data_IF_547770108942
#
_entry.id   IF_547770108942
#
_cell.length_a   1.000
_cell.length_b   1.000
_cell.length_c   1.000
_cell.angle_alpha   90.00
_cell.angle_beta   90.00
_cell.angle_gamma   90.00
#
_symmetry.space_group_name_H-M   'P 1'
#
loop_
_entity.id
_entity.type
_entity.pdbx_description
1 polymer ?
#
# COMPACT_ATOMS: atom_id res chain seq x y z
N UNK A 1 15.33 -49.55 -54.59
CA UNK A 1 14.77 -48.05 -54.68
C UNK A 1 14.68 -48.00 -52.88
N UNK A 2 15.88 -47.40 -52.20
CA UNK A 2 16.08 -46.91 -50.41
C UNK A 2 15.78 -45.52 -50.71
N UNK A 3 14.54 -45.73 -49.67
CA UNK A 3 13.95 -44.64 -48.63
C UNK A 3 15.11 -43.73 -48.30
N UNK A 4 15.74 -42.87 -48.01
CA UNK A 4 16.57 -42.29 -47.43
C UNK A 4 15.10 -41.17 -46.10
N UNK A 5 15.49 -41.58 -45.06
CA UNK A 5 14.10 -40.68 -44.25
C UNK A 5 15.77 -39.62 -43.03
N UNK A 6 15.60 -38.50 -43.66
CA UNK A 6 16.24 -37.00 -43.08
C UNK A 6 15.32 -37.14 -41.48
N UNK A 7 16.05 -37.38 -40.33
CA UNK A 7 15.93 -36.56 -38.85
C UNK A 7 15.65 -35.58 -39.18
N UNK A 8 15.20 -35.15 -38.99
CA UNK A 8 15.26 -33.17 -38.18
C UNK A 8 15.26 -33.14 -37.07
N UNK A 9 16.26 -32.96 -36.40
CA UNK A 9 16.78 -32.43 -35.13
C UNK A 9 16.59 -30.88 -34.86
N UNK A 10 15.60 -31.18 -34.01
CA UNK A 10 15.22 -29.34 -33.74
C UNK A 10 16.44 -29.18 -32.44
N UNK A 11 16.88 -28.14 -32.82
CA UNK A 11 18.32 -27.96 -31.58
C UNK A 11 17.02 -26.76 -30.69
N UNK A 12 16.86 -26.81 -29.47
CA UNK A 12 16.22 -26.21 -28.34
C UNK A 12 16.95 -25.48 -27.86
N UNK A 13 16.82 -24.06 -28.48
CA UNK A 13 18.09 -22.76 -27.90
C UNK A 13 17.26 -22.51 -26.88
N UNK A 14 17.72 -22.75 -25.64
CA UNK A 14 17.66 -22.47 -24.45
C UNK A 14 18.56 -21.51 -24.00
N UNK A 15 17.76 -20.03 -23.94
CA UNK A 15 18.02 -18.46 -23.53
C UNK A 15 18.30 -18.78 -22.25
N UNK A 16 19.25 -18.46 -21.85
CA UNK A 16 19.87 -18.50 -20.91
C UNK A 16 19.29 -17.09 -20.01
N UNK A 17 18.80 -17.22 -18.66
CA UNK A 17 18.05 -16.81 -17.71
C UNK A 17 18.45 -15.33 -17.72
N UNK A 18 17.77 -14.33 -18.24
CA UNK A 18 18.10 -13.01 -17.72
C UNK A 18 18.64 -12.92 -16.22
N UNK A 19 19.64 -12.11 -16.47
CA UNK A 19 20.21 -11.71 -15.20
C UNK A 19 19.24 -10.99 -14.49
N UNK A 20 18.95 -11.05 -13.29
CA UNK A 20 18.20 -10.48 -11.77
C UNK A 20 19.34 -9.74 -11.60
N UNK A 21 18.61 -8.40 -11.71
CA UNK A 21 19.48 -7.60 -10.98
C UNK A 21 19.32 -8.28 -9.55
N UNK A 22 20.16 -7.45 -8.80
CA UNK A 22 20.18 -8.05 -7.25
C UNK A 22 19.63 -7.24 -6.38
N UNK A 23 18.78 -7.59 -5.33
CA UNK A 23 17.91 -6.72 -4.70
C UNK A 23 19.06 -6.68 -4.05
N UNK A 24 19.25 -5.48 -3.24
CA UNK A 24 19.90 -4.76 -1.80
C UNK A 24 19.16 -4.76 -1.28
N UNK A 25 19.16 -5.89 0.61
CA UNK A 25 18.08 -5.03 1.32
C UNK A 25 19.26 -4.42 2.77
N UNK A 26 18.29 -3.54 3.45
CA UNK A 26 19.14 -2.23 4.12
C UNK A 26 17.79 -2.39 5.24
N UNK A 27 18.39 -3.00 6.40
CA UNK A 27 17.88 -2.62 7.49
C UNK A 27 17.58 -1.26 8.43
N UNK A 28 17.10 -0.27 8.44
CA UNK A 28 17.35 1.06 9.67
C UNK A 28 16.46 0.69 10.91
N UNK A 29 17.23 0.69 11.56
CA UNK A 29 16.68 0.11 13.11
C UNK A 29 15.81 1.52 13.58
N UNK A 30 15.30 1.67 14.16
CA UNK A 30 14.17 2.94 14.69
C UNK A 30 14.46 2.98 16.07
N UNK A 31 14.84 3.89 16.61
CA UNK A 31 14.74 4.61 17.75
C UNK A 31 13.63 4.61 19.24
N UNK A 32 13.83 4.30 20.49
CA UNK A 32 13.01 4.38 21.41
C UNK A 32 11.72 5.42 21.07
N UNK A 33 10.70 4.75 21.34
CA UNK A 33 9.40 5.47 20.26
C UNK A 33 9.51 5.83 19.66
N UNK A 34 10.03 5.68 18.09
CA UNK A 34 9.79 5.55 17.14
C UNK A 34 8.97 4.21 16.54
N UNK A 35 9.26 3.39 17.79
CA UNK A 35 8.46 1.66 17.32
C UNK A 35 7.16 1.54 17.18
N UNK A 36 6.84 0.57 16.17
CA UNK A 36 5.58 -0.28 15.59
C UNK A 36 5.82 0.97 14.35
N UNK A 37 6.29 0.63 13.66
CA UNK A 37 6.20 1.06 12.45
C UNK A 37 5.04 1.02 11.59
N UNK A 38 4.19 1.35 11.11
CA UNK A 38 2.76 1.21 10.37
C UNK A 38 2.97 1.42 9.03
N UNK A 39 3.13 2.72 8.51
CA UNK A 39 2.79 2.64 7.01
C UNK A 39 3.99 3.95 6.62
N UNK A 40 4.75 3.62 5.32
CA UNK A 40 5.59 4.38 5.32
C UNK A 40 5.49 4.98 4.29
N UNK A 41 6.11 6.72 3.52
CA UNK A 41 5.82 7.30 2.59
C UNK A 41 7.17 7.87 2.61
N UNK A 42 7.36 7.82 1.07
CA UNK A 42 8.78 8.63 0.67
C UNK A 42 8.96 9.79 0.04
N UNK A 43 9.97 10.19 0.56
CA UNK A 43 9.61 11.92 -0.01
C UNK A 43 10.29 12.51 -1.40
N UNK A 44 10.17 13.87 -1.98
CA UNK A 44 11.11 13.97 -2.83
C UNK A 44 12.41 14.18 -3.02
N UNK A 45 12.50 14.76 -1.19
CA UNK A 45 14.12 14.94 -1.65
C UNK A 45 14.95 13.65 -0.61
N UNK A 46 13.86 12.28 -0.61
CA UNK A 46 14.90 11.13 -0.22
C UNK A 46 14.90 10.64 0.84
N UNK A 47 14.56 11.38 2.05
CA UNK A 47 13.89 10.80 3.14
C UNK A 47 12.63 9.93 3.04
N UNK A 48 12.64 9.64 4.44
CA UNK A 48 11.29 8.51 4.35
C UNK A 48 10.68 9.11 5.92
N UNK A 49 9.14 9.13 5.35
CA UNK A 49 8.27 9.81 6.29
C UNK A 49 7.63 7.50 6.62
N UNK A 50 7.37 7.91 8.15
CA UNK A 50 6.32 6.87 8.64
C UNK A 50 5.62 7.04 10.06
N UNK A 51 4.70 6.26 10.04
CA UNK A 51 3.42 6.16 11.05
C UNK A 51 4.00 5.67 12.33
N UNK A 52 4.88 5.94 13.67
CA UNK A 52 4.74 5.29 14.57
C UNK A 52 3.60 5.14 15.59
N UNK A 53 2.74 4.00 15.32
CA UNK A 53 1.62 3.96 15.79
C UNK A 53 1.37 3.77 17.18
N UNK A 54 1.88 3.25 17.42
CA UNK A 54 1.69 3.01 19.01
C UNK A 54 1.98 4.09 20.08
N UNK A 55 3.23 4.95 19.68
CA UNK A 55 3.68 6.18 20.32
C UNK A 55 2.84 7.60 19.78
N UNK A 56 2.01 7.66 18.75
CA UNK A 56 1.72 8.56 18.59
C UNK A 56 2.09 10.00 17.53
N UNK A 57 3.29 9.09 17.03
CA UNK A 57 4.19 9.88 16.36
C UNK A 57 4.73 9.71 15.25
N UNK A 58 4.83 10.90 14.01
CA UNK A 58 5.29 10.87 12.64
C UNK A 58 6.70 10.35 12.73
N UNK A 59 7.34 9.62 12.57
CA UNK A 59 9.04 9.70 11.86
C UNK A 59 9.21 10.20 10.57
N UNK A 60 10.46 10.69 10.78
CA UNK A 60 11.26 10.86 9.75
C UNK A 60 12.43 10.36 9.16
N UNK A 61 13.10 9.53 8.62
CA UNK A 61 14.06 8.89 8.22
C UNK A 61 15.07 9.43 7.41
N UNK A 62 16.43 10.09 7.54
CA UNK A 62 17.37 9.81 6.99
C UNK A 62 18.23 8.99 6.53
N UNK A 63 17.83 8.09 4.96
CA UNK A 63 18.68 7.35 4.97
C UNK A 63 20.06 7.09 4.56
N UNK A 64 20.16 8.28 4.00
CA UNK A 64 21.85 8.39 4.13
C UNK A 64 22.49 8.39 5.38
N UNK A 65 21.90 9.12 6.78
CA UNK A 65 22.62 9.33 7.70
C UNK A 65 22.07 8.07 9.06
N UNK A 66 21.16 7.31 8.50
CA UNK A 66 20.21 6.31 9.23
C UNK A 66 19.67 7.70 10.69
N UNK A 67 19.42 8.56 10.52
CA UNK A 67 19.23 9.99 11.69
C UNK A 67 17.29 9.50 11.51
N UNK A 68 16.92 9.07 12.33
CA UNK A 68 15.27 9.69 12.67
C UNK A 68 14.57 10.72 13.83
N UNK A 69 13.85 11.44 12.82
CA UNK A 69 13.55 12.76 14.16
C UNK A 69 11.84 11.88 14.41
N UNK A 70 11.48 12.48 15.38
CA UNK A 70 10.02 12.25 15.85
C UNK A 70 9.65 13.18 16.13
N UNK A 71 8.08 13.32 15.37
CA UNK A 71 7.43 14.31 15.57
C UNK A 71 6.26 14.14 16.17
N UNK A 72 5.83 14.53 17.39
CA UNK A 72 4.53 14.34 18.18
C UNK A 72 3.33 14.62 17.58
N UNK A 73 2.29 13.53 17.06
CA UNK A 73 1.14 14.30 16.61
C UNK A 73 -0.11 14.41 17.64
N UNK A 74 0.25 14.53 19.05
CA UNK A 74 -0.64 15.19 19.97
C UNK A 74 -1.12 14.27 20.79
N UNK A 75 -1.93 14.29 21.93
CA UNK A 75 -2.18 13.50 22.67
C UNK A 75 -3.15 12.61 22.13
N UNK A 76 -3.46 11.10 22.35
CA UNK A 76 -3.98 10.37 21.72
C UNK A 76 -3.90 9.94 20.41
N UNK A 77 -2.89 10.21 20.09
CA UNK A 77 -2.93 10.36 18.75
C UNK A 77 -2.41 8.67 18.05
N UNK A 78 -3.27 7.80 17.06
CA UNK A 78 -2.48 6.56 16.68
C UNK A 78 -2.90 6.81 14.78
N UNK A 79 -1.62 7.21 14.52
CA UNK A 79 -1.44 7.51 13.04
C UNK A 79 -1.19 6.04 12.66
N UNK A 80 -1.83 5.86 11.46
CA UNK A 80 -2.24 4.67 10.98
C UNK A 80 -1.60 5.03 8.97
N UNK A 81 -2.13 5.84 8.69
CA UNK A 81 -1.93 5.99 7.02
C UNK A 81 -0.68 6.82 6.49
N UNK A 82 0.58 6.72 6.24
CA UNK A 82 0.77 8.33 5.62
C UNK A 82 0.98 8.01 4.06
N UNK A 83 1.25 9.45 3.74
CA UNK A 83 1.64 9.43 1.89
C UNK A 83 1.79 11.30 1.65
N UNK A 84 3.20 10.92 1.32
CA UNK A 84 3.26 12.49 0.34
C UNK A 84 2.37 13.31 -0.31
N UNK A 85 1.92 14.24 0.00
CA UNK A 85 1.14 14.96 -1.20
C UNK A 85 1.49 15.48 -1.88
N UNK A 86 0.95 16.35 -2.72
CA UNK A 86 1.40 17.25 -3.68
C UNK A 86 1.56 18.32 -3.51
N UNK A 87 2.13 19.21 -2.32
CA UNK A 87 2.70 20.11 -1.79
C UNK A 87 4.04 19.41 -1.27
N UNK A 88 4.38 18.50 -1.22
CA UNK A 88 5.70 17.77 -0.74
C UNK A 88 5.50 17.34 0.75
N UNK A 89 4.07 17.62 1.37
CA UNK A 89 4.20 16.92 2.92
C UNK A 89 3.74 16.01 3.10
N UNK A 90 4.02 15.34 4.49
CA UNK A 90 3.25 14.36 4.47
C UNK A 90 1.85 14.17 5.28
N UNK A 91 1.22 13.54 4.65
CA UNK A 91 -0.47 13.56 5.19
C UNK A 91 -0.74 12.52 6.03
N UNK A 92 -1.51 12.57 7.15
CA UNK A 92 -1.54 11.18 8.21
C UNK A 92 -3.16 11.13 7.88
N UNK A 93 -3.62 9.52 7.94
CA UNK A 93 -4.97 9.59 8.28
C UNK A 93 -4.66 8.58 9.82
N UNK A 94 -5.44 9.88 11.07
CA UNK A 94 -4.99 9.38 12.05
C UNK A 94 -6.30 8.86 12.90
N UNK A 95 -6.07 7.73 13.67
CA UNK A 95 -6.79 6.93 13.84
C UNK A 95 -7.83 7.09 15.44
N UNK A 96 -6.68 7.55 16.33
CA UNK A 96 -6.71 7.92 17.66
C UNK A 96 -7.86 8.85 17.94
N UNK A 97 -7.78 10.13 17.39
CA UNK A 97 -8.31 11.37 17.33
C UNK A 97 -9.64 11.44 16.30
N UNK A 98 -9.76 10.20 15.38
CA UNK A 98 -10.39 10.52 14.06
C UNK A 98 -10.23 12.10 13.02
N UNK A 99 -8.80 12.21 12.91
CA UNK A 99 -8.12 13.24 12.23
C UNK A 99 -7.93 12.68 10.68
N UNK A 100 -7.92 14.07 9.69
CA UNK A 100 -6.78 14.11 8.76
C UNK A 100 -5.62 14.40 9.26
N UNK A 101 -4.45 14.59 9.48
CA UNK A 101 -3.60 15.38 9.57
C UNK A 101 -2.31 15.31 8.59
N UNK A 102 -1.63 16.81 8.41
CA UNK A 102 -0.90 17.59 7.76
C UNK A 102 0.56 17.80 8.67
N UNK A 103 1.16 17.36 8.30
CA UNK A 103 2.72 17.89 9.10
C UNK A 103 4.07 18.75 7.93
N UNK A 104 4.36 19.65 7.96
CA UNK A 104 5.10 21.05 7.44
C UNK A 104 6.07 20.16 7.52
N UNK A 105 6.90 20.02 6.70
CA UNK A 105 8.47 19.37 6.24
C UNK A 105 9.33 20.23 6.79
N UNK A 106 9.12 21.82 6.75
CA UNK A 106 10.17 22.71 6.98
C UNK A 106 9.47 23.01 8.70
N UNK A 107 8.41 23.19 9.12
CA UNK A 107 8.21 24.02 10.10
C UNK A 107 8.21 22.39 11.52
N UNK A 108 7.97 21.40 10.55
CA UNK A 108 6.63 20.08 11.87
C UNK A 108 6.03 20.91 12.43
N UNK A 109 5.00 22.16 11.90
CA UNK A 109 4.08 22.39 12.31
C UNK A 109 2.75 21.15 11.84
N UNK A 110 1.93 20.89 12.54
CA UNK A 110 0.73 19.86 12.87
C UNK A 110 -0.53 20.84 12.50
N UNK A 111 -0.64 20.54 11.16
CA UNK A 111 -2.44 20.76 10.91
C UNK A 111 -3.66 20.01 11.25
N UNK A 112 -5.05 19.91 11.66
CA UNK A 112 -5.89 18.64 11.47
C UNK A 112 -6.19 19.44 11.18
N UNK A 113 -7.43 18.22 10.69
CA UNK A 113 -9.24 18.36 10.06
C UNK A 113 -9.65 17.05 10.86
N UNK A 114 -10.27 17.01 12.16
CA UNK A 114 -11.38 16.30 12.93
C UNK A 114 -12.14 16.05 11.92
N UNK A 115 -13.30 14.87 11.35
CA UNK A 115 -14.00 14.44 11.16
C UNK A 115 -15.36 15.12 12.01
N UNK A 116 -16.38 15.63 10.96
CA UNK A 116 -17.42 15.83 11.34
C UNK A 116 -18.10 15.18 12.50
N UNK A 117 -18.89 15.81 13.57
CA UNK A 117 -19.90 15.39 14.46
C UNK A 117 -20.60 14.01 14.21
N UNK A 118 -20.86 12.92 14.95
CA UNK A 118 -21.71 11.61 14.51
C UNK A 118 -21.14 10.37 14.04
N UNK A 119 -19.92 10.59 13.53
CA UNK A 119 -19.44 9.37 12.82
C UNK A 119 -18.90 8.55 14.00
N UNK A 120 -18.80 8.68 15.10
CA UNK A 120 -17.94 8.16 16.21
C UNK A 120 -16.51 7.79 16.19
N UNK A 121 -16.03 6.76 16.27
CA UNK A 121 -15.05 6.00 16.47
C UNK A 121 -14.59 5.20 14.69
N UNK A 122 -13.94 5.96 13.72
CA UNK A 122 -14.20 5.61 12.21
C UNK A 122 -13.47 4.48 12.00
N UNK A 123 -11.91 4.45 12.91
CA UNK A 123 -10.54 3.71 13.14
C UNK A 123 -9.76 4.07 11.22
N UNK A 124 -9.89 5.48 11.00
CA UNK A 124 -9.17 5.84 10.22
C UNK A 124 -8.08 5.13 9.87
N UNK A 125 -7.71 4.88 8.13
CA UNK A 125 -7.00 3.72 7.91
C UNK A 125 -6.02 4.24 6.82
N UNK A 126 -6.16 4.18 5.51
CA UNK A 126 -5.72 5.08 4.24
C UNK A 126 -5.91 6.06 3.87
N UNK A 127 -5.00 7.01 3.04
CA UNK A 127 -5.43 8.51 2.09
C UNK A 127 -4.93 7.72 0.48
N UNK A 128 -5.59 8.74 0.20
CA UNK A 128 -4.73 9.24 -1.36
C UNK A 128 -4.91 10.68 -1.61
N UNK A 129 -4.58 10.89 -2.56
CA UNK A 129 -5.37 12.47 -3.27
C UNK A 129 -5.94 11.85 -4.82
N UNK A 130 -6.91 12.73 -4.87
CA UNK A 130 -7.11 13.30 -6.20
C UNK A 130 -6.98 14.10 -7.22
N UNK A 131 -7.35 14.49 -8.26
CA UNK A 131 -6.15 15.63 -9.50
C UNK A 131 -6.72 16.66 -9.18
N UNK A 132 -7.42 17.26 -8.02
CA UNK A 132 -8.08 18.09 -7.61
C UNK A 132 -7.02 18.89 -6.38
N UNK A 133 -6.60 17.56 -5.82
CA UNK A 133 -5.24 17.62 -4.60
C UNK A 133 -6.56 17.61 -3.40
N UNK A 134 -7.32 17.11 -2.91
CA UNK A 134 -8.80 16.33 -2.29
C UNK A 134 -7.81 15.39 -1.52
N UNK A 135 -8.15 15.40 -0.20
CA UNK A 135 -7.75 13.90 0.39
C UNK A 135 -8.52 13.32 0.47
N UNK A 136 -9.30 11.67 0.12
CA UNK A 136 -9.54 10.96 0.10
C UNK A 136 -9.28 9.62 0.93
N UNK A 137 -10.27 9.16 1.86
CA UNK A 137 -9.82 8.49 3.29
C UNK A 137 -10.58 7.36 3.39
N UNK A 138 -10.70 6.38 3.69
CA UNK A 138 -11.18 5.01 4.58
C UNK A 138 -10.89 5.10 5.88
N UNK A 139 -12.02 4.71 6.55
CA UNK A 139 -12.23 4.40 8.14
C UNK A 139 -12.70 3.13 8.25
N UNK A 140 -12.47 1.87 8.37
CA UNK A 140 -12.44 0.69 8.58
C UNK A 140 -13.83 0.39 9.52
N UNK A 141 -14.37 1.10 10.30
CA UNK A 141 -15.31 1.13 10.79
C UNK A 141 -16.99 1.28 10.12
N UNK A 142 -17.07 1.20 8.55
CA UNK A 142 -17.72 1.61 7.93
C UNK A 142 -17.58 3.02 7.27
N UNK A 143 -16.84 3.71 7.29
CA UNK A 143 -17.22 5.23 6.15
C UNK A 143 -15.58 5.14 5.09
N UNK A 144 -16.12 5.96 4.46
CA UNK A 144 -15.10 6.41 3.19
C UNK A 144 -15.37 8.19 3.55
N UNK A 145 -14.33 8.80 2.80
CA UNK A 145 -14.57 10.33 2.79
C UNK A 145 -13.58 11.14 1.95
N UNK A 146 -13.83 12.42 1.84
CA UNK A 146 -13.18 13.85 1.09
C UNK A 146 -12.97 15.09 1.66
N UNK A 147 -11.66 15.13 1.64
CA UNK A 147 -11.41 16.53 2.67
C UNK A 147 -10.86 17.41 1.76
N UNK A 148 -11.41 18.47 1.89
CA UNK A 148 -10.95 19.99 0.65
C UNK A 148 -9.55 20.70 1.30
N UNK A 149 -8.68 20.72 1.59
CA UNK A 149 -7.14 20.90 2.80
C UNK A 149 -7.47 22.37 2.30
N UNK A 150 -7.82 23.46 1.52
CA UNK A 150 -8.24 24.65 1.35
C UNK A 150 -8.85 25.50 2.22
N UNK A 151 -10.32 25.05 2.13
CA UNK A 151 -11.66 25.27 3.00
C UNK A 151 -12.27 24.52 4.29
N UNK A 152 -10.85 23.07 4.08
CA UNK A 152 -11.42 22.43 5.55
C UNK A 152 -12.61 21.48 5.25
N UNK A 153 -13.51 21.94 4.46
CA UNK A 153 -14.58 21.31 4.23
C UNK A 153 -14.72 19.61 3.94
N UNK A 154 -15.13 19.24 4.28
CA UNK A 154 -14.98 17.31 4.86
C UNK A 154 -16.68 16.94 4.43
N UNK A 155 -16.51 16.27 3.21
CA UNK A 155 -17.49 14.99 3.24
C UNK A 155 -17.77 13.32 3.69
N UNK A 156 -18.45 12.71 4.54
CA UNK A 156 -18.19 11.53 5.13
C UNK A 156 -19.30 10.80 4.35
N UNK A 157 -19.02 9.53 4.01
CA UNK A 157 -20.42 8.85 3.31
C UNK A 157 -20.38 7.10 4.35
N UNK A 158 -21.17 6.90 4.47
CA UNK A 158 -21.04 5.19 4.80
C UNK A 158 -21.02 4.58 4.07
N UNK A 159 -19.75 3.32 3.83
CA UNK A 159 -19.76 2.11 3.26
C UNK A 159 -20.87 1.29 2.87
N UNK A 160 -21.23 0.74 1.35
CA UNK A 160 -22.23 0.41 1.14
C UNK A 160 -22.69 -1.26 1.90
N UNK A 161 -21.65 -1.73 2.25
CA UNK A 161 -20.94 -3.11 3.12
C UNK A 161 -21.11 -2.63 4.42
N UNK A 162 -21.25 -1.55 5.41
CA UNK A 162 -20.63 -1.22 6.45
C UNK A 162 -19.07 -1.51 6.59
N UNK A 163 -18.61 -1.76 7.77
CA UNK A 163 -17.37 -2.41 8.02
C UNK A 163 -16.27 -2.67 7.17
N UNK A 164 -15.12 -2.17 6.88
CA UNK A 164 -14.37 -2.77 6.34
C UNK A 164 -13.25 -2.22 5.14
N UNK A 165 -13.57 -0.86 5.20
CA UNK A 165 -12.88 0.09 4.09
C UNK A 165 -11.66 0.21 4.64
N UNK A 166 -10.61 -0.13 3.98
CA UNK A 166 -9.58 -0.45 4.16
C UNK A 166 -7.99 0.61 3.27
N UNK A 167 -7.46 -0.29 2.37
CA UNK A 167 -6.30 0.70 1.27
C UNK A 167 -7.54 1.38 0.55
N UNK A 168 -6.73 2.21 0.05
CA UNK A 168 -7.51 3.35 -1.16
C UNK A 168 -6.01 3.69 -2.15
N UNK A 169 -6.63 3.89 -3.59
CA UNK A 169 -5.56 4.21 -4.18
C UNK A 169 -6.18 5.04 -5.38
N UNK A 170 -5.24 5.91 -6.46
CA UNK A 170 -5.47 6.96 -6.96
C UNK A 170 -4.65 6.25 -8.58
N UNK A 171 -5.50 5.94 -9.54
CA UNK A 171 -5.24 5.45 -11.02
C UNK A 171 -4.37 6.88 -11.50
N UNK A 172 -3.29 6.34 -12.63
CA UNK A 172 -2.94 7.56 -13.07
C UNK A 172 -4.38 8.50 -14.05
N UNK A 173 -5.04 7.78 -14.16
CA UNK A 173 -6.06 8.32 -14.81
C UNK A 173 -6.83 9.31 -13.77
N UNK A 174 -6.79 9.60 -12.32
CA UNK A 174 -7.47 10.16 -11.54
C UNK A 174 -8.54 9.54 -11.24
N UNK A 175 -8.75 7.74 -11.02
CA UNK A 175 -10.05 7.35 -10.97
C UNK A 175 -9.65 6.78 -9.62
N UNK A 176 -10.56 6.81 -7.71
CA UNK A 176 -9.98 6.31 -7.13
C UNK A 176 -11.00 5.15 -6.75
N UNK A 177 -9.97 4.25 -6.21
CA UNK A 177 -10.83 2.77 -5.72
C UNK A 177 -10.46 2.50 -4.46
N UNK A 178 -11.38 2.16 -3.87
CA UNK A 178 -10.84 1.51 -2.31
C UNK A 178 -11.50 0.16 -2.32
N UNK A 179 -10.51 -0.86 -1.26
CA UNK A 179 -10.64 -1.97 -0.90
C UNK A 179 -11.78 -2.09 0.10
N UNK A 180 -11.92 -3.08 0.55
CA UNK A 180 -12.90 -3.06 1.91
C UNK A 180 -12.47 -4.86 2.30
N UNK A 181 -12.07 -4.72 3.50
CA UNK A 181 -11.41 -6.09 4.06
C UNK A 181 -12.16 -6.88 4.69
N UNK A 182 -13.50 -6.77 5.20
CA UNK A 182 -14.46 -7.07 5.86
C UNK A 182 -15.89 -7.54 4.88
N UNK A 183 -16.21 -6.70 3.84
CA UNK A 183 -16.63 -6.66 3.08
C UNK A 183 -16.66 -7.16 1.53
N UNK A 184 -15.10 -7.94 1.21
CA UNK A 184 -14.78 -8.61 0.68
C UNK A 184 -14.97 -7.87 -1.24
N UNK A 185 -14.80 -6.87 -1.49
CA UNK A 185 -14.76 -6.13 -2.76
C UNK A 185 -13.99 -4.82 -2.47
N UNK A 186 -13.87 -4.74 -3.76
CA UNK A 186 -13.38 -2.66 -4.28
C UNK A 186 -14.33 -2.44 -4.55
N UNK A 187 -14.25 -0.67 -4.97
CA UNK A 187 -15.17 0.24 -5.28
C UNK A 187 -14.68 1.12 -5.49
N UNK A 188 -14.92 1.67 -6.80
CA UNK A 188 -14.71 2.93 -7.57
C UNK A 188 -15.58 4.27 -7.07
N UNK A 189 -15.28 5.42 -6.38
CA UNK A 189 -15.62 6.66 -6.34
C UNK A 189 -15.75 7.48 -7.28
N UNK A 190 -17.43 8.06 -6.81
CA UNK A 190 -17.35 9.03 -7.93
C UNK A 190 -16.82 10.28 -7.42
N UNK A 191 -16.10 11.14 -7.93
CA UNK A 191 -15.46 12.53 -7.54
C UNK A 191 -16.04 13.24 -6.91
N UNK A 192 -17.53 13.69 -7.72
CA UNK A 192 -18.16 14.59 -7.45
C UNK A 192 -19.14 14.33 -6.38
N UNK A 193 -19.91 13.31 -6.65
CA UNK A 193 -21.36 12.83 -5.36
C UNK A 193 -20.50 11.77 -4.21
N UNK A 194 -19.59 11.33 -4.82
CA UNK A 194 -18.88 10.33 -3.68
C UNK A 194 -19.46 8.63 -3.75
N UNK A 195 -20.26 8.91 -4.45
CA UNK A 195 -21.10 7.41 -4.61
C UNK A 195 -19.81 6.69 -5.50
N UNK A 196 -20.24 5.32 -4.39
CA UNK A 196 -19.18 4.15 -4.88
C UNK A 196 -19.85 3.13 -5.38
N UNK A 197 -19.26 2.38 -6.44
CA UNK A 197 -19.66 1.70 -7.27
C UNK A 197 -18.85 -0.21 -6.88
N UNK A 198 -19.95 -0.72 -6.22
CA UNK A 198 -19.10 -2.15 -6.06
C UNK A 198 -18.41 -2.70 -7.29
N UNK A 199 -17.50 -3.18 -6.84
CA UNK A 199 -16.71 -4.62 -7.80
C UNK A 199 -16.71 -5.43 -7.85
N UNK A 200 -17.28 -7.19 -7.81
CA UNK A 200 -17.35 -8.07 -7.39
C UNK A 200 -15.67 -8.78 -7.43
N UNK A 201 -15.29 -9.69 -6.60
CA UNK A 201 -13.85 -10.18 -7.35
C UNK A 201 -14.57 -11.65 -7.28
N UNK A 202 -14.32 -12.40 -8.00
CA UNK A 202 -14.24 -13.46 -8.42
C UNK A 202 -14.11 -14.64 -7.02
N UNK A 203 -13.30 -14.44 -6.12
CA UNK A 203 -13.03 -15.10 -5.28
C UNK A 203 -14.28 -14.59 -4.40
N UNK A 204 -14.76 -15.36 -3.42
CA UNK A 204 -15.53 -15.12 -2.46
C UNK A 204 -14.83 -14.64 -1.11
N UNK A 205 -15.21 -14.18 0.16
CA UNK A 205 -14.91 -13.85 1.37
C UNK A 205 -13.24 -13.38 1.16
N UNK A 206 -12.45 -12.92 -0.49
CA UNK A 206 -11.61 -13.04 -0.21
C UNK A 206 -10.66 -12.02 0.59
N UNK A 207 -10.86 -11.06 1.05
CA UNK A 207 -10.24 -9.98 2.17
C UNK A 207 -9.79 -9.05 1.47
N UNK A 208 -10.04 -8.79 0.22
CA UNK A 208 -9.74 -7.21 0.26
C UNK A 208 -9.50 -5.81 0.89
N UNK A 209 -7.78 -5.97 1.06
CA UNK A 209 -7.00 -5.26 2.14
C UNK A 209 -6.33 -4.03 1.54
N UNK A 210 -5.49 -4.02 0.75
CA UNK A 210 -4.89 -3.37 0.28
C UNK A 210 -5.29 -2.92 -1.25
N UNK A 211 -4.95 -1.85 -1.99
CA UNK A 211 -4.89 -1.67 -3.05
C UNK A 211 -4.15 -0.68 -4.11
N UNK A 212 -3.58 -0.80 -4.92
CA UNK A 212 -2.58 -0.02 -5.91
C UNK A 212 -2.60 0.03 -7.39
N UNK A 213 -2.64 0.76 -8.06
CA UNK A 213 -2.88 1.40 -9.51
C UNK A 213 -1.57 1.11 -9.88
N UNK A 214 -1.75 0.00 -10.93
CA UNK A 214 -0.20 0.31 -11.86
C UNK A 214 -0.33 1.36 -13.10
N UNK A 215 0.47 1.86 -13.75
CA UNK A 215 0.97 2.56 -14.99
C UNK A 215 -0.03 2.19 -16.36
N UNK A 216 -0.61 1.16 -16.33
CA UNK A 216 -1.63 1.30 -17.15
C UNK A 216 -3.38 1.01 -16.64
N UNK A 217 -3.72 1.63 -15.20
CA UNK A 217 -4.56 2.23 -14.26
C UNK A 217 -5.35 0.99 -13.98
N UNK A 218 -4.97 -0.58 -13.80
CA UNK A 218 -5.16 -1.84 -13.26
C UNK A 218 -4.92 -1.43 -12.26
N UNK A 219 -5.79 -1.87 -11.24
CA UNK A 219 -5.73 -2.06 -9.63
C UNK A 219 -5.52 -3.33 -9.14
N UNK A 220 -4.35 -3.49 -8.31
CA UNK A 220 -3.63 -5.08 -8.25
C UNK A 220 -4.48 -4.60 -6.39
N UNK A 221 -4.92 -5.84 -6.16
CA UNK A 221 -5.63 -6.44 -4.42
C UNK A 221 -4.72 -7.17 -3.98
N UNK A 222 -4.09 -6.38 -2.82
CA UNK A 222 -4.34 -8.03 -1.54
C UNK A 222 -4.69 -8.79 -1.41
N UNK A 223 -5.44 -10.12 -1.35
CA UNK A 223 -6.34 -10.71 -0.36
C UNK A 223 -5.69 -11.28 0.49
N UNK A 224 -6.52 -10.81 1.74
CA UNK A 224 -5.39 -11.18 3.00
C UNK A 224 -6.40 -12.54 3.76
N UNK A 225 -7.81 -13.23 2.94
CA UNK A 225 -8.32 -14.55 3.70
C UNK A 225 -7.76 -15.54 2.37
N UNK A 226 -7.76 -15.36 1.00
CA UNK A 226 -7.59 -16.07 -0.03
C UNK A 226 -6.30 -16.23 -0.19
N UNK A 227 -5.43 -15.19 0.44
CA UNK A 227 -3.75 -15.69 -0.21
C UNK A 227 -3.24 -14.80 -1.26
N UNK A 228 -4.30 -14.56 -1.58
CA UNK A 228 -4.05 -14.27 -3.52
C UNK A 228 -3.22 -12.64 -3.62
N UNK A 229 -2.84 -12.38 -4.99
CA UNK A 229 -3.09 -10.93 -5.56
C UNK A 229 -4.00 -10.90 -6.77
N UNK A 230 -5.02 -10.34 -6.77
CA UNK A 230 -5.63 -10.10 -7.83
C UNK A 230 -5.22 -9.14 -8.57
N UNK A 231 -5.88 -8.64 -9.75
CA UNK A 231 -5.77 -7.85 -11.03
C UNK A 231 -6.57 -6.90 -11.34
N UNK A 232 -7.37 -5.95 -11.41
CA UNK A 232 -8.71 -5.84 -11.48
C UNK A 232 -8.83 -4.64 -12.88
N UNK A 233 -8.88 -5.01 -14.57
CA UNK A 233 -8.90 -4.14 -15.41
C UNK A 233 -10.22 -3.63 -15.55
N UNK A 234 -10.22 -2.40 -15.06
CA UNK A 234 -11.61 -1.23 -15.28
C UNK A 234 -11.74 -1.46 -17.05
N UNK A 235 -11.10 -1.82 -17.70
CA UNK A 235 -11.51 -1.51 -19.12
C UNK A 235 -12.19 -2.46 -19.59
N UNK A 236 -12.07 -3.42 -19.15
CA UNK A 236 -12.52 -5.08 -19.69
C UNK A 236 -13.86 -5.56 -18.64
N UNK A 237 -13.55 -4.63 -17.88
CA UNK A 237 -14.15 -5.69 -16.40
C UNK A 237 -14.09 -6.47 -15.57
N UNK A 238 -12.27 -6.77 -16.31
CA UNK A 238 -12.24 -8.65 -16.12
C UNK A 238 -10.89 -8.89 -15.10
N UNK A 239 -10.89 -9.53 -14.07
CA UNK A 239 -9.97 -9.98 -13.13
C UNK A 239 -9.18 -11.33 -13.65
N UNK A 240 -8.17 -11.05 -12.96
CA UNK A 240 -6.89 -12.10 -12.78
C UNK A 240 -6.17 -12.17 -11.94
N UNK A 241 -5.74 -13.58 -11.41
CA UNK A 241 -5.43 -14.12 -9.83
C UNK A 241 -4.52 -14.98 -9.54
N UNK A 242 -3.59 -14.46 -8.67
CA UNK A 242 -2.55 -15.66 -8.41
C UNK A 242 -2.09 -15.65 -7.02
N UNK A 243 -1.85 -16.33 -6.48
CA UNK A 243 -2.01 -17.60 -5.48
C UNK A 243 -0.16 -16.94 -4.64
N UNK A 244 -0.50 -16.25 -4.06
CA UNK A 244 0.96 -16.43 -3.07
C UNK A 244 1.72 -17.81 -2.85
N UNK A 245 2.95 -17.69 -2.83
CA UNK A 245 3.76 -19.25 -2.41
C UNK A 245 3.41 -19.79 -1.14
N UNK A 246 3.33 -21.02 -0.86
CA UNK A 246 3.19 -21.18 0.48
C UNK A 246 1.95 -22.04 0.48
N UNK A 247 1.83 -22.96 1.52
CA UNK A 247 0.24 -23.56 1.76
C UNK A 247 -0.80 -22.18 2.24
N UNK A 248 -0.63 -21.51 3.06
CA UNK A 248 -2.07 -20.21 3.50
C UNK A 248 -1.10 -19.15 3.62
N UNK A 249 -0.66 -18.29 2.46
CA UNK A 249 -0.53 -17.18 2.36
C UNK A 249 -1.42 -16.30 3.33
N UNK A 250 -1.11 -14.90 3.80
CA UNK A 250 -2.02 -13.89 4.36
C UNK A 250 -1.26 -12.63 3.49
N UNK A 251 -1.96 -12.49 2.20
CA UNK A 251 -1.68 -11.09 1.48
C UNK A 251 -1.29 -9.94 2.47
N UNK A 252 -0.91 -9.01 3.02
CA UNK A 252 -1.57 -8.00 3.57
C UNK A 252 -1.55 -6.62 2.56
N UNK A 253 -0.07 -5.74 2.16
CA UNK A 253 -0.01 -5.14 1.60
C UNK A 253 0.33 -5.51 0.20
N UNK A 254 0.10 -4.70 -0.63
CA UNK A 254 0.66 -4.42 -2.26
C UNK A 254 0.27 -2.96 -2.67
N UNK A 255 2.05 -3.07 -3.18
CA UNK A 255 2.78 -1.99 -3.75
C UNK A 255 3.19 -2.29 -5.37
N UNK A 256 2.64 -1.48 -6.52
CA UNK A 256 3.20 -1.49 -7.70
C UNK A 256 4.10 -0.69 -8.26
N UNK A 257 5.55 -1.07 -8.42
CA UNK A 257 6.89 0.46 -9.17
C UNK A 257 6.51 0.42 -9.70
N UNK A 258 7.94 1.18 -10.28
CA UNK A 258 7.47 2.11 -12.00
C UNK A 258 7.93 1.44 -12.54
N UNK A 259 8.02 -0.38 -12.64
CA UNK A 259 8.22 -1.21 -13.95
C UNK A 259 7.03 -1.73 -13.77
N UNK A 260 6.09 -1.31 -13.34
CA UNK A 260 5.21 -1.94 -13.05
C UNK A 260 5.09 -3.50 -12.47
N UNK A 261 6.46 -3.80 -11.36
CA UNK A 261 6.50 -4.83 -10.76
C UNK A 261 5.64 -5.16 -9.39
N UNK A 262 4.94 -6.00 -8.86
CA UNK A 262 4.17 -5.73 -8.03
C UNK A 262 4.85 -6.72 -6.83
N UNK A 263 5.04 -5.13 -5.80
CA UNK A 263 5.62 -5.97 -3.70
C UNK A 263 4.14 -6.50 -3.19
N UNK A 264 4.58 -7.27 -2.45
CA UNK A 264 2.99 -7.62 -1.49
C UNK A 264 4.29 -7.95 -0.14
N UNK A 265 3.19 -8.06 1.11
CA UNK A 265 3.80 -8.89 2.33
C UNK A 265 2.87 -9.85 2.45
N UNK A 266 3.48 -10.91 3.05
CA UNK A 266 2.95 -12.30 3.62
C UNK A 266 3.24 -12.19 5.09
N UNK A 267 2.00 -11.97 5.33
CA UNK A 267 2.20 -12.59 6.76
C UNK A 267 2.34 -13.59 7.60
N UNK A 268 2.12 -15.01 6.53
CA UNK A 268 2.26 -16.12 6.73
C UNK A 268 3.87 -16.83 6.86
N UNK A 269 4.24 -15.97 5.74
CA UNK A 269 5.75 -16.05 5.32
C UNK A 269 6.44 -15.86 6.18
N UNK A 270 6.06 -14.54 6.65
CA UNK A 270 6.96 -13.57 7.53
C UNK A 270 7.88 -13.34 6.16
N UNK A 271 7.38 -12.86 5.47
CA UNK A 271 8.31 -12.28 3.95
C UNK A 271 7.64 -11.08 3.26
N UNK A 272 8.57 -10.30 2.80
CA UNK A 272 8.25 -9.40 1.56
C UNK A 272 8.40 -10.29 -0.24
N UNK A 273 6.95 -10.34 -0.72
CA UNK A 273 7.11 -10.89 -2.07
C UNK A 273 6.87 -10.13 -3.23
N UNK A 274 8.08 -10.21 -4.21
CA UNK A 274 7.90 -9.35 -4.93
C UNK A 274 7.24 -10.76 -6.89
N UNK A 275 6.53 -9.96 -7.54
CA UNK A 275 5.67 -10.45 -8.36
C UNK A 275 5.67 -9.94 -9.86
N UNK A 276 6.27 -10.77 -10.95
CA UNK A 276 6.33 -10.35 -11.84
C UNK A 276 5.52 -10.72 -12.97
N UNK A 277 4.59 -9.33 -13.26
CA UNK A 277 2.83 -9.92 -13.80
C UNK A 277 3.06 -10.70 -15.57
N UNK A 278 4.10 -10.40 -15.79
CA UNK A 278 4.47 -10.02 -17.46
C UNK A 278 5.20 -12.25 -17.31
N UNK A 279 5.95 -12.51 -16.29
CA UNK A 279 6.22 -13.68 -15.85
C UNK A 279 5.57 -14.54 -15.36
N UNK A 280 4.33 -14.30 -14.73
CA UNK A 280 3.62 -14.19 -13.65
C UNK A 280 4.13 -15.45 -12.57
N UNK A 281 5.82 -15.04 -12.09
CA UNK A 281 6.56 -15.36 -11.10
C UNK A 281 6.54 -15.01 -10.20
N UNK A 282 6.71 -15.18 -8.96
CA UNK A 282 7.30 -14.85 -7.81
C UNK A 282 8.60 -14.91 -6.91
N UNK A 283 9.14 -14.33 -6.54
CA UNK A 283 10.20 -14.06 -5.66
C UNK A 283 9.88 -13.53 -3.96
N UNK A 284 10.61 -14.46 -3.35
CA UNK A 284 10.51 -14.24 -1.61
C UNK A 284 11.57 -14.09 -1.01
N UNK A 285 11.46 -12.80 -0.23
CA UNK A 285 12.10 -11.82 0.60
C UNK A 285 12.10 -12.12 1.91
N UNK A 286 12.37 -13.57 2.81
CA UNK A 286 11.94 -13.32 4.44
C UNK A 286 13.01 -12.67 4.73
N UNK A 287 11.64 -12.46 6.14
CA UNK A 287 12.91 -11.39 7.24
C UNK A 287 13.45 -12.17 7.68
N UNK A 288 14.72 -11.60 7.74
CA UNK A 288 16.01 -11.82 9.21
C UNK A 288 15.18 -11.67 10.92
N UNK A 289 14.07 -11.37 10.72
CA UNK A 289 13.27 -11.29 12.35
C UNK A 289 11.88 -12.15 12.11
N UNK A 290 11.64 -12.54 13.60
CA UNK A 290 10.26 -13.50 13.52
C UNK A 290 9.37 -12.80 13.51
N UNK A 291 7.88 -12.73 12.97
CA UNK A 291 7.27 -11.95 13.46
C UNK A 291 6.92 -10.13 13.07
N UNK A 292 7.60 -10.05 11.61
CA UNK A 292 7.96 -8.52 11.61
C UNK A 292 6.98 -7.31 11.12
N UNK A 293 5.35 -8.79 10.72
CA UNK A 293 4.39 -7.84 10.26
C UNK A 293 4.52 -6.74 9.80
N UNK A 294 4.75 -6.73 8.36
CA UNK A 294 4.84 -5.72 7.36
C UNK A 294 3.25 -5.62 7.09
N UNK A 295 3.54 -4.16 7.28
CA UNK A 295 2.02 -3.71 7.35
C UNK A 295 1.49 -2.96 5.42
N UNK A 296 2.40 -2.01 5.25
CA UNK A 296 2.24 -1.11 3.78
C UNK A 296 3.43 -1.37 3.19
N UNK A 297 3.68 -1.45 2.38
CA UNK A 297 4.59 -1.05 1.21
C UNK A 297 4.70 0.30 0.42
N UNK A 298 5.80 1.02 -0.06
CA UNK A 298 5.55 2.23 -0.87
C UNK A 298 7.44 2.04 -1.39
N UNK A 299 7.51 2.94 -2.19
CA UNK A 299 8.19 3.05 -2.61
C UNK A 299 8.89 4.36 -4.16
N UNK A 300 9.87 4.56 -4.76
CA UNK A 300 10.13 5.53 -5.60
C UNK A 300 11.06 4.53 -6.43
N UNK A 301 11.56 4.92 -7.43
CA UNK A 301 12.13 4.79 -8.59
C UNK A 301 13.54 3.42 -7.84
N UNK A 302 13.95 2.48 -8.42
CA UNK A 302 14.53 1.04 -7.77
C UNK A 302 14.32 1.02 -6.61
N UNK A 303 13.58 1.34 -5.57
CA UNK A 303 13.55 1.54 -4.22
C UNK A 303 11.92 1.38 -3.48
N UNK A 304 11.82 0.13 -2.44
CA UNK A 304 10.93 -0.38 -2.33
C UNK A 304 10.79 -0.54 -0.86
N UNK A 305 10.14 0.21 0.33
CA UNK A 305 10.11 0.08 1.30
C UNK A 305 9.48 -0.46 2.12
N UNK A 306 9.29 -1.22 3.24
CA UNK A 306 9.37 -2.32 3.95
C UNK A 306 8.64 -1.82 5.65
N UNK A 307 7.94 -0.97 6.14
CA UNK A 307 7.80 -0.96 7.91
C UNK A 307 7.59 -2.40 8.48
N UNK A 308 8.71 -2.67 9.38
CA UNK A 308 8.49 -4.23 10.27
C UNK A 308 8.32 -3.39 11.66
N UNK A 309 6.75 -3.70 11.73
CA UNK A 309 5.88 -3.39 12.98
C UNK A 309 6.57 -4.13 14.28
N UNK A 310 6.82 -5.19 14.38
CA UNK A 310 7.20 -6.45 14.93
C UNK A 310 8.99 -6.31 15.18
N UNK A 311 9.47 -5.59 14.53
CA UNK A 311 10.64 -5.63 14.77
C UNK A 311 11.48 -3.99 14.41
N UNK A 312 10.31 -2.82 15.21
CA UNK A 312 11.13 -1.44 15.06
C UNK A 312 11.89 -1.35 14.15
N UNK A 313 11.73 -1.63 13.00
CA UNK A 313 12.93 -1.16 11.80
C UNK A 313 11.72 -0.48 10.57
N UNK A 314 12.61 -0.40 10.08
CA UNK A 314 11.87 0.45 8.23
C UNK A 314 13.48 -0.67 7.46
N UNK A 315 12.48 -1.36 6.17
CA UNK A 315 13.70 -1.92 5.36
C UNK A 315 13.37 -1.35 4.15
N UNK A 316 15.00 -1.14 3.43
CA UNK A 316 14.83 -1.37 2.02
C UNK A 316 15.14 -1.69 1.05
N UNK A 317 14.84 -2.52 -0.19
CA UNK A 317 14.32 -3.48 -0.94
C UNK A 317 15.02 -2.24 -2.41
N UNK A 318 16.45 -2.35 -2.53
CA UNK A 318 17.17 -1.88 -3.66
C UNK A 318 17.23 -2.82 -4.74
N UNK A 319 16.80 -2.30 -6.27
CA UNK A 319 17.42 -2.81 -7.21
C UNK A 319 18.33 -2.24 -8.09
N UNK A 320 19.05 -2.85 -7.85
CA UNK A 320 20.67 -2.44 -8.81
C UNK A 320 20.71 -2.41 -10.07
#
# INVERSE_FOLDING_TARGET
MRRSVLAFVLALVMLPPAARGDIAVQAYPLPPGGGYPHDVAVGGDGTVWYTAQRSGQLGHLDPATGKVELIPLGAGAAPHGVLVGPDGAPWITEGGTNAIVRVDPGTRVVTRWPLPDGHGWANLNTLTFDTRGRVWFTGQNGIYGRLEPKTGAMDVWDAPRGRGPYGITTTPGGDIYYASLAGSYIARLDLDTGAATLIEPPTRDQGARRVWADSKGRIWVSEWNAGHVSRYDPRRGAWSTWKLPGAQPRAYAVYVDDTDVVWLSDWAANAVVRFDPERESFEVFPSDRPAANVRQLQGRRGEVWAPESGADRLVAYRTR
#
